data_IF_107498666788
#
_entry.id   IF_107498666788
#
_cell.length_a   1.000
_cell.length_b   1.000
_cell.length_c   1.000
_cell.angle_alpha   90.00
_cell.angle_beta   90.00
_cell.angle_gamma   90.00
#
_symmetry.space_group_name_H-M   'P 1'
#
loop_
_entity.id
_entity.type
_entity.pdbx_description
1 polymer ?
#
# COMPACT_ATOMS: atom_id res chain seq x y z
N UNK A 1 75.31 1.89 -73.68
CA UNK A 1 74.31 2.89 -73.97
C UNK A 1 74.01 2.58 -72.54
N UNK A 2 73.63 3.83 -71.17
CA UNK A 2 73.53 3.98 -70.47
C UNK A 2 73.13 2.70 -69.20
N UNK A 3 73.15 2.81 -67.33
CA UNK A 3 73.25 4.51 -67.37
C UNK A 3 73.80 3.00 -65.99
N UNK A 4 75.20 3.82 -64.89
CA UNK A 4 75.73 3.58 -63.44
C UNK A 4 74.62 4.29 -62.83
N UNK A 5 74.84 4.05 -61.64
CA UNK A 5 75.20 3.35 -60.48
C UNK A 5 75.21 3.00 -58.94
N UNK A 6 76.13 2.22 -58.47
CA UNK A 6 76.46 2.77 -56.62
C UNK A 6 75.61 2.19 -55.61
N UNK A 7 75.88 0.98 -55.14
CA UNK A 7 76.93 1.36 -54.41
C UNK A 7 76.58 1.56 -52.26
N UNK A 8 76.09 0.46 -51.72
CA UNK A 8 77.26 0.23 -50.47
C UNK A 8 76.38 -0.71 -48.98
N UNK A 9 77.23 -1.02 -48.62
CA UNK A 9 77.05 -2.51 -47.49
C UNK A 9 76.64 -1.73 -46.23
N UNK A 10 75.86 -1.94 -45.19
CA UNK A 10 75.65 -1.83 -43.93
C UNK A 10 74.88 -3.20 -43.06
N UNK A 11 75.88 -3.20 -42.07
CA UNK A 11 75.95 -4.62 -40.98
C UNK A 11 74.40 -3.75 -40.07
N UNK A 12 73.44 -4.71 -40.00
CA UNK A 12 72.52 -4.56 -38.76
C UNK A 12 72.36 -5.25 -37.93
N UNK A 13 72.75 -4.98 -37.00
CA UNK A 13 72.47 -5.33 -35.48
C UNK A 13 70.96 -5.52 -35.01
N UNK A 14 69.80 -5.95 -34.09
CA UNK A 14 68.72 -5.79 -34.41
C UNK A 14 68.46 -6.34 -32.59
N UNK A 15 68.71 -5.31 -31.45
CA UNK A 15 67.77 -5.32 -30.52
C UNK A 15 66.62 -6.33 -30.07
N UNK A 16 67.14 -6.91 -29.00
CA UNK A 16 65.61 -7.72 -28.34
C UNK A 16 65.05 -6.46 -27.84
N UNK A 17 64.29 -5.97 -28.11
CA UNK A 17 63.05 -5.61 -27.35
C UNK A 17 61.77 -6.51 -26.55
N UNK A 18 62.36 -6.12 -25.17
CA UNK A 18 61.27 -6.68 -23.55
C UNK A 18 60.09 -5.72 -24.19
N UNK A 19 58.83 -6.21 -24.28
CA UNK A 19 57.65 -5.52 -24.37
C UNK A 19 56.65 -5.75 -22.75
N UNK A 20 57.25 -5.25 -21.61
CA UNK A 20 56.47 -5.18 -20.44
C UNK A 20 55.10 -4.33 -20.64
N UNK A 21 54.33 -5.35 -20.49
CA UNK A 21 52.54 -5.14 -20.33
C UNK A 21 52.03 -4.68 -19.02
N UNK A 22 52.18 -3.50 -19.08
CA UNK A 22 51.80 -2.98 -17.53
C UNK A 22 50.10 -2.90 -17.73
N UNK A 23 49.23 -3.75 -17.11
CA UNK A 23 48.11 -3.76 -16.89
C UNK A 23 47.78 -3.00 -15.45
N UNK A 24 47.01 -2.05 -15.43
CA UNK A 24 46.72 -1.26 -14.15
C UNK A 24 46.28 -2.20 -13.42
N UNK A 25 46.87 -2.48 -12.20
CA UNK A 25 46.21 -3.35 -10.97
C UNK A 25 45.05 -2.23 -10.68
N UNK A 26 43.77 -2.28 -10.73
CA UNK A 26 42.86 -1.68 -9.55
C UNK A 26 43.06 -1.89 -8.48
N UNK A 27 43.85 -1.50 -7.38
CA UNK A 27 43.66 -1.45 -6.66
C UNK A 27 42.01 -1.61 -6.14
N UNK A 28 41.62 -2.18 -5.11
CA UNK A 28 40.89 -2.70 -4.23
C UNK A 28 40.82 -2.03 -3.02
N UNK A 29 40.64 -0.24 -3.38
CA UNK A 29 40.34 0.18 -1.79
C UNK A 29 40.10 -0.81 -0.51
N UNK A 30 40.62 -0.80 0.56
CA UNK A 30 40.32 -1.51 1.79
C UNK A 30 39.17 -1.14 2.53
N UNK A 31 38.52 -2.29 2.74
CA UNK A 31 37.00 -2.26 2.91
C UNK A 31 36.77 -1.17 4.72
N UNK A 32 37.88 -0.80 5.32
CA UNK A 32 38.37 0.20 6.31
C UNK A 32 38.39 1.41 6.09
N UNK A 33 38.63 2.17 4.69
CA UNK A 33 38.89 3.70 4.67
C UNK A 33 37.72 4.50 5.25
N UNK A 34 38.24 5.20 5.91
CA UNK A 34 37.07 6.04 6.64
C UNK A 34 36.50 7.06 4.75
N UNK A 35 35.23 7.13 5.54
CA UNK A 35 34.50 7.76 4.56
C UNK A 35 34.73 9.04 3.28
N UNK A 36 35.10 9.20 2.18
CA UNK A 36 35.11 10.33 1.61
C UNK A 36 34.75 11.73 2.61
N UNK A 37 35.02 13.16 2.79
CA UNK A 37 35.01 13.82 3.67
C UNK A 37 33.24 14.49 3.14
N UNK A 38 33.28 14.57 1.72
CA UNK A 38 32.40 14.89 1.15
C UNK A 38 30.87 14.23 1.09
N UNK A 39 30.89 12.64 1.21
CA UNK A 39 30.25 11.66 1.59
C UNK A 39 29.62 12.25 2.79
N UNK A 40 30.71 12.23 3.68
CA UNK A 40 29.87 12.17 5.48
C UNK A 40 29.41 13.54 5.41
N UNK A 41 29.93 15.14 4.86
CA UNK A 41 29.11 15.85 4.97
C UNK A 41 27.96 16.12 4.61
N UNK A 42 27.31 15.73 3.12
CA UNK A 42 26.30 15.84 2.54
C UNK A 42 25.26 14.64 2.86
N UNK A 43 25.88 13.52 3.53
CA UNK A 43 24.68 12.51 4.00
C UNK A 43 24.36 12.96 5.42
N UNK A 44 25.10 13.57 6.44
CA UNK A 44 25.22 14.15 7.28
C UNK A 44 23.92 15.43 7.21
N UNK A 45 24.29 16.18 6.00
CA UNK A 45 23.03 17.46 5.63
C UNK A 45 21.59 17.04 5.52
N UNK A 46 21.84 15.56 4.28
CA UNK A 46 20.15 15.48 4.00
C UNK A 46 19.50 14.40 5.13
N UNK A 47 20.68 13.89 6.26
CA UNK A 47 20.10 13.34 7.14
C UNK A 47 18.97 14.34 8.37
N UNK A 48 19.94 15.44 8.77
CA UNK A 48 19.16 16.90 9.28
C UNK A 48 18.18 17.15 8.53
N UNK A 49 18.35 17.54 7.14
CA UNK A 49 16.72 17.84 6.25
C UNK A 49 15.84 16.77 6.93
N UNK A 50 15.70 15.79 6.71
CA UNK A 50 14.46 14.30 6.38
C UNK A 50 15.00 13.89 7.88
N UNK A 51 15.16 14.66 8.87
CA UNK A 51 15.07 14.14 10.40
C UNK A 51 13.73 13.22 10.71
N UNK A 52 12.53 13.46 10.63
CA UNK A 52 11.19 13.63 10.98
C UNK A 52 10.66 12.41 9.92
N UNK A 53 11.03 12.15 8.91
CA UNK A 53 10.51 11.02 7.79
C UNK A 53 11.82 10.04 8.22
N UNK A 54 13.41 9.87 8.14
CA UNK A 54 13.87 8.94 8.17
C UNK A 54 14.36 8.22 9.93
N UNK A 55 14.12 9.40 11.15
CA UNK A 55 14.40 8.45 12.28
C UNK A 55 15.41 8.89 12.57
N UNK A 56 15.78 7.73 13.71
CA UNK A 56 17.57 7.84 14.28
C UNK A 56 18.28 6.64 13.07
N UNK A 57 19.54 7.36 12.42
CA UNK A 57 20.64 6.93 12.26
C UNK A 57 20.83 5.04 12.74
N UNK A 58 20.73 3.74 12.12
CA UNK A 58 20.79 2.40 12.28
C UNK A 58 22.10 1.76 11.74
N UNK A 59 22.98 2.51 11.32
CA UNK A 59 24.56 2.48 10.87
C UNK A 59 25.49 3.84 10.63
N UNK A 60 26.69 3.00 10.79
CA UNK A 60 27.35 4.34 10.44
C UNK A 60 27.46 4.56 8.65
N UNK A 61 28.37 5.52 8.47
CA UNK A 61 28.51 5.61 6.98
C UNK A 61 28.91 4.42 6.54
N UNK A 62 28.60 3.87 5.68
CA UNK A 62 29.09 2.54 4.85
C UNK A 62 29.86 2.99 3.14
N UNK A 63 30.83 2.99 2.78
CA UNK A 63 31.38 2.93 1.87
C UNK A 63 31.96 1.93 0.73
N UNK A 64 31.91 1.15 -0.46
CA UNK A 64 32.12 0.87 -1.55
C UNK A 64 31.24 0.32 -2.59
N UNK A 65 30.22 1.07 -2.41
CA UNK A 65 29.28 1.34 -3.44
C UNK A 65 29.38 1.55 -4.87
N UNK A 66 28.87 0.89 -5.99
CA UNK A 66 29.41 1.19 -7.00
C UNK A 66 29.51 2.83 -7.86
N UNK A 67 30.74 2.81 -8.71
CA UNK A 67 31.34 4.26 -8.67
C UNK A 67 31.79 5.20 -7.43
N UNK A 68 32.46 4.58 -6.48
CA UNK A 68 33.04 5.65 -5.24
C UNK A 68 31.76 5.94 -4.33
N UNK A 69 30.51 5.26 -4.50
CA UNK A 69 29.71 5.74 -3.62
C UNK A 69 29.31 5.31 -1.95
N UNK A 70 28.69 6.03 -1.24
CA UNK A 70 28.22 5.61 0.06
C UNK A 70 27.23 5.84 0.31
N UNK A 71 26.55 5.01 1.85
CA UNK A 71 24.87 4.78 1.89
C UNK A 71 25.38 5.27 3.53
N UNK A 72 24.16 5.02 4.32
CA UNK A 72 23.87 5.19 5.83
C UNK A 72 22.33 4.93 5.91
N UNK A 73 22.09 4.01 6.81
CA UNK A 73 20.69 3.12 7.14
C UNK A 73 20.53 3.85 8.29
N UNK A 74 18.82 4.16 7.82
CA UNK A 74 18.22 4.89 9.44
C UNK A 74 16.57 4.35 9.45
N UNK A 75 16.31 4.17 10.68
CA UNK A 75 14.66 3.38 11.18
C UNK A 75 13.52 3.30 9.68
N UNK A 76 13.65 4.72 8.96
CA UNK A 76 12.50 4.53 7.86
C UNK A 76 13.29 4.56 6.24
N UNK A 77 14.39 4.70 6.17
CA UNK A 77 15.10 5.05 5.01
C UNK A 77 16.58 4.84 4.80
N UNK A 78 16.95 5.24 4.32
CA UNK A 78 18.33 5.25 3.72
C UNK A 78 19.08 6.78 3.29
N UNK A 79 20.09 7.24 3.25
CA UNK A 79 20.55 8.19 2.24
C UNK A 79 21.80 7.70 1.73
N UNK A 80 22.15 7.78 0.11
CA UNK A 80 23.06 7.61 -0.79
C UNK A 80 23.48 8.52 -1.37
N UNK A 81 24.87 8.34 -1.14
CA UNK A 81 25.79 9.43 -2.09
C UNK A 81 26.21 8.40 -2.83
N UNK A 82 27.09 9.24 -4.31
CA UNK A 82 27.93 9.09 -5.05
C UNK A 82 28.74 10.65 -5.62
N UNK A 83 29.63 10.68 -5.85
CA UNK A 83 30.64 11.89 -6.53
C UNK A 83 29.39 12.14 -7.46
N UNK A 84 29.03 11.77 -8.35
CA UNK A 84 28.22 12.38 -9.37
C UNK A 84 26.69 12.95 -8.84
N UNK A 85 26.19 12.11 -8.47
CA UNK A 85 24.79 12.60 -7.51
C UNK A 85 24.31 13.42 -6.23
N UNK A 86 25.87 13.60 -5.38
CA UNK A 86 25.42 13.83 -3.86
C UNK A 86 24.54 12.96 -3.20
N UNK A 87 23.90 13.35 -2.36
CA UNK A 87 23.11 12.57 -0.98
C UNK A 87 21.85 12.47 -1.22
N UNK A 88 21.66 11.52 -1.18
CA UNK A 88 19.37 11.65 -1.68
C UNK A 88 19.01 10.91 -0.89
N UNK A 89 18.28 11.46 0.29
CA UNK A 89 17.76 9.99 0.90
C UNK A 89 16.03 9.99 0.01
N UNK A 90 16.40 8.23 0.27
CA UNK A 90 15.17 7.16 -0.18
C UNK A 90 14.32 6.51 1.19
N UNK A 91 13.44 6.68 1.13
CA UNK A 91 12.01 6.17 2.19
C UNK A 91 10.92 5.10 1.72
N UNK A 92 10.20 4.58 2.24
CA UNK A 92 9.09 4.33 1.64
C UNK A 92 9.12 3.30 0.46
N UNK A 93 7.88 3.19 -0.16
CA UNK A 93 7.67 2.32 -1.47
C UNK A 93 8.94 2.78 -2.73
N UNK A 94 9.24 4.27 -2.52
CA UNK A 94 10.59 4.60 -3.53
C UNK A 94 12.09 3.32 -3.34
N UNK A 95 11.98 3.41 -2.10
CA UNK A 95 13.49 2.83 -1.77
C UNK A 95 12.69 1.41 -1.80
N UNK A 96 11.60 0.91 -1.46
CA UNK A 96 11.38 -0.52 -1.30
C UNK A 96 11.53 -1.00 -3.30
N UNK A 97 10.83 -0.08 -4.22
CA UNK A 97 11.06 -0.39 -5.70
C UNK A 97 12.57 -0.34 -6.07
N UNK A 98 13.26 0.28 -5.77
CA UNK A 98 14.77 0.99 -6.46
C UNK A 98 15.57 -0.64 -5.68
N UNK A 99 15.28 -1.07 -4.23
CA UNK A 99 15.71 -2.36 -3.83
C UNK A 99 15.76 -3.20 -4.87
N UNK A 100 14.30 -4.02 -4.83
CA UNK A 100 13.68 -4.78 -5.45
C UNK A 100 14.62 -4.52 -7.16
N UNK A 101 14.85 -3.49 -7.44
CA UNK A 101 15.80 -3.42 -8.83
C UNK A 101 17.14 -3.40 -9.04
N UNK A 102 17.20 -4.06 -7.53
CA UNK A 102 18.76 -4.20 -7.18
C UNK A 102 19.70 -2.74 -7.21
N UNK A 103 19.01 -1.94 -6.62
CA UNK A 103 19.92 -0.75 -6.02
C UNK A 103 20.52 0.36 -6.62
N UNK A 104 21.42 0.98 -6.43
CA UNK A 104 22.29 1.45 -7.65
C UNK A 104 23.28 0.79 -8.37
N UNK A 105 22.96 -0.69 -8.52
CA UNK A 105 23.57 -1.31 -9.58
C UNK A 105 22.88 -1.56 -10.72
N UNK A 106 21.53 -1.86 -10.13
CA UNK A 106 20.07 -2.25 -11.29
C UNK A 106 20.07 -0.98 -11.70
N UNK A 107 18.72 -1.03 -12.77
CA UNK A 107 18.76 0.21 -13.55
C UNK A 107 18.22 1.22 -13.48
N UNK A 108 18.23 1.54 -12.48
CA UNK A 108 17.83 2.94 -12.04
C UNK A 108 19.54 4.24 -11.52
N UNK A 109 20.72 3.32 -11.00
CA UNK A 109 21.27 3.62 -10.32
C UNK A 109 20.92 4.40 -9.34
N UNK A 110 21.93 5.40 -9.37
CA UNK A 110 21.66 6.34 -7.81
C UNK A 110 20.66 7.70 -7.56
N UNK A 111 19.71 7.69 -6.28
CA UNK A 111 19.11 8.80 -6.88
C UNK A 111 19.83 10.07 -6.99
N UNK A 112 19.14 11.24 -7.70
CA UNK A 112 19.25 12.30 -8.14
C UNK A 112 18.76 13.58 -7.62
N UNK A 113 17.55 13.17 -6.95
CA UNK A 113 17.02 14.40 -6.33
C UNK A 113 15.95 13.61 -4.99
N UNK A 114 15.19 14.56 -4.24
CA UNK A 114 14.15 14.12 -3.42
C UNK A 114 13.10 13.77 -4.03
N UNK A 115 12.46 12.81 -3.38
CA UNK A 115 11.10 12.66 -3.89
C UNK A 115 9.56 13.09 -3.57
N UNK A 116 8.80 13.60 -4.36
CA UNK A 116 7.86 14.46 -4.70
C UNK A 116 6.70 14.06 -5.08
N UNK A 117 5.34 14.69 -5.02
CA UNK A 117 4.08 14.35 -5.57
C UNK A 117 3.83 15.55 -6.60
N UNK A 118 3.63 14.68 -7.81
CA UNK A 118 3.13 15.07 -8.95
C UNK A 118 1.72 15.65 -9.03
N UNK A 119 1.01 17.02 -9.86
CA UNK A 119 0.02 17.45 -9.73
C UNK A 119 -1.05 16.02 -10.41
N UNK A 120 -0.88 14.58 -10.87
CA UNK A 120 -1.87 13.35 -10.63
C UNK A 120 -1.40 12.49 -9.29
N UNK A 121 -0.62 13.47 -8.01
CA UNK A 121 -1.01 12.72 -7.27
C UNK A 121 -0.20 11.64 -6.51
N UNK A 122 0.70 10.89 -7.48
CA UNK A 122 1.80 9.95 -7.36
C UNK A 122 3.18 10.74 -7.12
N UNK A 123 4.04 9.77 -6.08
CA UNK A 123 4.83 9.94 -5.68
C UNK A 123 5.89 9.67 -6.90
N UNK A 124 7.13 10.35 -6.82
CA UNK A 124 8.22 10.36 -7.76
C UNK A 124 9.56 10.42 -7.09
N UNK A 125 10.46 10.18 -7.52
CA UNK A 125 11.92 10.87 -7.16
C UNK A 125 12.69 9.81 -8.70
N UNK A 126 13.96 10.69 -8.95
CA UNK A 126 14.23 11.18 -9.66
C UNK A 126 15.46 9.73 -9.68
N UNK A 127 16.45 8.91 -10.31
CA UNK A 127 17.73 8.14 -10.59
C UNK A 127 17.91 8.77 -11.53
N UNK A 128 19.46 8.19 -11.70
CA UNK A 128 20.61 8.05 -12.61
C UNK A 128 19.71 7.84 -14.22
N UNK A 129 18.76 6.74 -14.08
CA UNK A 129 18.70 5.95 -14.99
C UNK A 129 17.41 6.21 -15.15
N UNK A 130 16.27 7.58 -15.00
CA UNK A 130 14.68 7.25 -14.59
C UNK A 130 14.33 7.71 -13.55
N UNK A 131 13.10 7.31 -13.78
CA UNK A 131 12.24 8.47 -12.39
C UNK A 131 11.24 6.99 -12.14
N UNK A 132 11.24 6.31 -10.50
CA UNK A 132 10.56 5.86 -10.47
C UNK A 132 9.43 6.86 -9.76
N UNK A 133 8.20 6.18 -10.40
CA UNK A 133 6.66 6.75 -10.11
C UNK A 133 5.48 5.58 -9.74
N UNK A 134 5.62 6.08 -8.04
CA UNK A 134 4.84 4.97 -7.46
C UNK A 134 3.16 6.09 -7.25
N UNK A 135 2.37 5.18 -7.29
CA UNK A 135 1.19 5.64 -6.06
C UNK A 135 1.29 5.63 -5.13
N UNK A 136 1.13 6.36 -4.44
CA UNK A 136 1.51 6.46 -2.54
C UNK A 136 0.09 5.10 -2.33
N UNK A 137 0.56 4.26 -1.18
CA UNK A 137 -0.14 3.12 -0.69
C UNK A 137 -0.11 1.86 -1.55
N UNK A 138 1.17 1.78 -2.10
CA UNK A 138 1.32 0.23 -3.08
C UNK A 138 2.22 -1.00 -2.17
N UNK A 139 2.83 -0.57 -1.03
CA UNK A 139 3.95 -1.51 -0.45
C UNK A 139 3.93 -1.88 0.72
N UNK A 140 3.58 -3.13 1.43
CA UNK A 140 4.20 -3.61 2.90
C UNK A 140 2.40 -4.47 3.61
N UNK A 141 1.48 -4.02 2.34
CA UNK A 141 0.26 -5.15 3.16
C UNK A 141 0.50 -6.42 2.74
N UNK A 142 -0.60 -6.95 3.02
CA UNK A 142 0.01 -8.43 3.20
C UNK A 142 -0.44 -9.07 1.93
N UNK A 143 -0.38 -10.73 1.26
CA UNK A 143 -1.52 -11.06 0.09
C UNK A 143 -0.74 -10.24 -0.97
N UNK A 144 -0.27 -9.11 -1.47
CA UNK A 144 -0.23 -8.38 -2.88
C UNK A 144 -1.79 -7.83 -3.02
N UNK A 145 -1.42 -7.27 -1.89
CA UNK A 145 -3.35 -6.39 -2.36
C UNK A 145 -2.58 -4.56 -2.36
N UNK A 146 -3.31 -4.53 -3.39
CA UNK A 146 -2.70 -3.07 -4.05
C UNK A 146 -4.28 -1.92 -3.84
N UNK A 147 -4.20 -1.57 -2.94
CA UNK A 147 -5.61 -0.34 -2.39
C UNK A 147 -5.40 0.39 -3.26
N UNK A 148 -6.78 0.75 -4.07
CA UNK A 148 -7.39 1.59 -4.59
C UNK A 148 -7.55 3.09 -3.78
N UNK A 149 -6.85 3.42 -2.98
CA UNK A 149 -6.54 4.74 -2.17
C UNK A 149 -6.84 4.47 -1.11
N UNK A 150 -6.74 5.50 0.36
CA UNK A 150 -6.55 5.10 1.60
C UNK A 150 -5.65 4.95 2.59
N UNK A 151 -5.48 4.95 3.58
CA UNK A 151 -4.73 4.84 4.45
C UNK A 151 -5.35 4.31 5.29
N UNK A 152 -6.61 3.91 5.33
CA UNK A 152 -6.57 2.47 6.04
C UNK A 152 -7.37 1.52 5.17
N UNK A 153 -7.08 0.35 5.90
CA UNK A 153 -7.65 -0.39 5.23
C UNK A 153 -7.76 -2.22 6.17
N UNK A 154 -8.86 -2.26 6.22
CA UNK A 154 -10.17 -3.32 6.64
C UNK A 154 -9.92 -4.33 6.06
N UNK A 155 -8.58 -5.58 5.68
CA UNK A 155 -8.75 -6.79 5.42
C UNK A 155 -9.86 -7.65 6.08
N UNK A 156 -11.03 -7.90 4.96
CA UNK A 156 -11.75 -9.19 5.58
C UNK A 156 -11.45 -10.39 4.70
N UNK A 157 -10.71 -11.35 4.92
CA UNK A 157 -10.76 -12.46 4.84
C UNK A 157 -10.92 -13.86 4.83
N UNK A 158 -11.27 -14.77 3.77
CA UNK A 158 -11.43 -16.56 4.19
C UNK A 158 -10.29 -16.60 3.68
N UNK A 159 -10.83 -18.26 3.93
CA UNK A 159 -9.30 -19.15 3.33
C UNK A 159 -10.04 -19.71 1.52
N UNK A 160 -11.77 -19.93 1.49
CA UNK A 160 -12.06 -20.08 0.12
C UNK A 160 -13.32 -19.12 0.66
N UNK A 161 -13.74 -19.27 -1.29
CA UNK A 161 -15.26 -18.55 -1.79
C UNK A 161 -16.08 -19.09 -0.76
N UNK A 162 -16.33 -20.86 -0.74
CA UNK A 162 -17.48 -21.13 0.01
C UNK A 162 -17.53 -20.89 1.49
N UNK A 163 -16.55 -20.42 2.06
CA UNK A 163 -16.18 -20.12 3.62
C UNK A 163 -17.13 -19.48 4.26
N UNK A 164 -17.70 -20.00 5.25
CA UNK A 164 -18.63 -18.29 6.04
C UNK A 164 -17.80 -17.90 6.95
N UNK A 165 -16.72 -18.07 7.81
CA UNK A 165 -15.50 -17.81 8.51
C UNK A 165 -14.38 -17.76 8.05
N UNK A 166 -13.65 -16.17 8.61
CA UNK A 166 -12.33 -16.15 8.28
C UNK A 166 -11.96 -15.14 9.37
N UNK A 167 -11.18 -13.80 9.05
CA UNK A 167 -10.81 -13.26 9.74
C UNK A 167 -11.14 -11.51 9.28
N UNK A 168 -10.51 -11.10 9.86
CA UNK A 168 -10.45 -9.09 9.75
C UNK A 168 -9.65 -8.92 10.14
N UNK A 169 -8.72 -7.92 9.46
CA UNK A 169 -7.54 -7.37 9.98
C UNK A 169 -7.86 -6.02 9.96
N UNK A 170 -7.00 -4.96 10.68
CA UNK A 170 -7.01 -3.41 10.67
C UNK A 170 -5.51 -2.73 9.98
N UNK A 171 -5.39 -2.63 9.25
CA UNK A 171 -4.06 -2.05 8.95
C UNK A 171 -4.04 -0.33 8.64
N UNK A 172 -2.75 0.26 8.93
CA UNK A 172 -2.87 1.63 8.89
C UNK A 172 -1.43 1.94 8.25
N UNK A 173 -1.49 3.14 6.95
CA UNK A 173 -0.23 3.52 6.57
C UNK A 173 0.10 4.53 7.15
N UNK A 174 1.34 4.33 7.90
CA UNK A 174 1.74 5.25 8.94
C UNK A 174 3.13 6.35 8.22
N UNK A 175 3.68 7.02 8.88
CA UNK A 175 4.39 8.11 8.61
C UNK A 175 5.68 7.76 7.88
N UNK A 176 6.42 6.47 8.34
CA UNK A 176 7.31 5.47 7.64
C UNK A 176 6.85 5.12 6.22
N UNK A 177 5.60 5.77 5.94
CA UNK A 177 5.45 4.93 4.47
C UNK A 177 4.96 3.32 4.53
N UNK A 178 5.12 2.45 5.87
CA UNK A 178 4.45 1.15 5.42
C UNK A 178 3.18 1.25 5.96
N UNK A 179 2.49 0.03 5.78
CA UNK A 179 1.72 -0.74 6.15
C UNK A 179 1.76 -1.52 7.69
N UNK A 180 1.23 -1.11 8.79
CA UNK A 180 1.40 -1.04 10.00
C UNK A 180 -0.10 -2.21 10.06
N UNK A 181 -0.06 -3.19 10.26
CA UNK A 181 -1.38 -4.44 11.33
C UNK A 181 -1.67 -3.68 12.55
N UNK A 182 -2.83 -2.91 13.14
CA UNK A 182 -3.09 -2.62 14.61
C UNK A 182 -4.32 -3.62 15.22
N UNK A 183 -4.76 -4.56 14.47
CA UNK A 183 -5.31 -5.49 15.07
C UNK A 183 -5.98 -7.00 14.00
N UNK A 184 -5.71 -7.61 14.55
CA UNK A 184 -6.47 -9.16 13.97
C UNK A 184 -7.77 -9.88 14.83
N UNK A 185 -9.08 -10.07 14.28
CA UNK A 185 -10.20 -10.20 14.78
C UNK A 185 -10.55 -11.91 13.92
N UNK A 186 -10.13 -13.25 14.73
CA UNK A 186 -10.19 -14.63 14.23
C UNK A 186 -11.14 -14.86 13.51
N UNK A 187 -12.80 -14.37 14.18
CA UNK A 187 -13.74 -15.10 14.25
C UNK A 187 -14.89 -14.26 13.42
N UNK A 188 -14.36 -13.83 12.62
CA UNK A 188 -15.07 -13.09 11.37
C UNK A 188 -16.66 -13.99 10.67
N UNK A 189 -17.79 -13.64 10.43
CA UNK A 189 -18.68 -14.07 10.01
C UNK A 189 -18.70 -13.54 8.55
N UNK A 190 -19.13 -14.71 7.42
CA UNK A 190 -19.68 -13.75 6.21
C UNK A 190 -20.96 -14.61 5.74
N UNK A 191 -21.38 -14.03 4.47
CA UNK A 191 -22.81 -14.83 3.84
C UNK A 191 -22.84 -16.73 4.01
N UNK A 192 -23.84 -16.93 4.98
CA UNK A 192 -23.66 -17.78 4.33
C UNK A 192 -23.99 -18.94 3.23
N UNK A 193 -23.80 -18.44 2.04
CA UNK A 193 -23.21 -19.20 0.99
C UNK A 193 -22.13 -18.43 0.62
N UNK A 194 -21.71 -18.15 0.94
CA UNK A 194 -19.65 -17.70 1.04
C UNK A 194 -19.88 -16.15 0.57
N UNK A 195 -18.45 -16.32 -0.54
CA UNK A 195 -18.29 -15.08 -1.14
C UNK A 195 -18.69 -15.14 -2.57
N UNK A 196 -19.08 -13.93 -3.15
CA UNK A 196 -19.04 -13.93 -4.84
C UNK A 196 -18.73 -12.54 -5.27
N UNK A 197 -18.02 -13.00 -6.61
CA UNK A 197 -17.36 -12.13 -7.33
C UNK A 197 -18.37 -11.09 -7.66
N UNK A 198 -17.93 -10.02 -8.56
CA UNK A 198 -18.61 -8.58 -9.25
C UNK A 198 -19.29 -9.71 -10.06
N UNK A 199 -18.52 -10.25 -11.14
CA UNK A 199 -20.25 -10.93 -11.93
C UNK A 199 -21.31 -11.94 -11.41
N UNK A 200 -20.76 -12.07 -10.47
CA UNK A 200 -21.71 -13.58 -9.32
C UNK A 200 -23.07 -13.08 -8.32
N UNK A 201 -22.39 -11.59 -8.27
CA UNK A 201 -23.09 -11.09 -7.22
C UNK A 201 -24.67 -10.78 -7.48
N UNK A 202 -25.50 -11.05 -6.72
CA UNK A 202 -26.95 -10.85 -6.75
C UNK A 202 -27.67 -10.37 -5.66
N UNK A 203 -28.60 -9.89 -5.78
CA UNK A 203 -29.90 -9.75 -4.44
C UNK A 203 -29.81 -10.66 -3.99
N UNK A 204 -29.85 -11.18 -2.45
CA UNK A 204 -30.80 -12.00 -1.70
C UNK A 204 -30.15 -13.41 -2.17
N UNK A 205 -28.41 -13.58 -2.88
CA UNK A 205 -27.93 -14.47 -3.38
C UNK A 205 -27.09 -14.88 -1.70
N UNK A 206 -27.28 -14.30 -0.72
CA UNK A 206 -26.39 -14.98 1.03
C UNK A 206 -25.26 -15.20 0.96
N UNK A 207 -24.13 -14.38 -0.24
CA UNK A 207 -22.77 -14.25 -0.44
C UNK A 207 -22.17 -12.59 -0.21
N UNK A 208 -21.29 -12.70 0.69
CA UNK A 208 -20.85 -11.25 1.00
C UNK A 208 -19.96 -11.00 -0.62
N UNK A 209 -19.95 -9.74 -1.04
CA UNK A 209 -19.37 -9.50 -2.30
C UNK A 209 -18.14 -9.21 -2.31
N UNK A 210 -17.34 -9.67 -2.93
CA UNK A 210 -15.56 -9.69 -2.82
C UNK A 210 -14.91 -8.12 -3.83
N UNK A 211 -13.98 -7.86 -3.41
CA UNK A 211 -13.71 -6.22 -4.30
C UNK A 211 -13.03 -5.63 -2.83
N UNK A 212 -12.73 -4.40 -3.15
CA UNK A 212 -12.54 -3.56 -2.54
C UNK A 212 -13.13 -2.06 -2.57
N UNK A 213 -13.72 -1.50 -1.49
CA UNK A 213 -14.97 -0.28 -0.68
C UNK A 213 -14.40 0.56 -0.26
N UNK A 214 -15.25 1.56 -0.38
CA UNK A 214 -15.14 3.14 0.79
C UNK A 214 -15.67 2.63 2.01
N UNK A 215 -15.26 2.66 3.16
CA UNK A 215 -16.20 3.19 4.34
C UNK A 215 -16.48 4.66 4.74
N UNK A 216 -17.65 4.72 3.84
CA UNK A 216 -18.00 6.45 4.30
C UNK A 216 -18.71 7.27 5.36
N UNK A 217 -19.27 6.11 6.09
CA UNK A 217 -19.66 6.91 7.48
C UNK A 217 -19.83 5.09 8.21
N UNK A 218 -20.57 5.46 9.78
CA UNK A 218 -20.71 4.87 10.53
C UNK A 218 -21.92 4.92 11.13
N UNK A 219 -22.65 3.72 11.72
CA UNK A 219 -24.42 4.21 12.53
C UNK A 219 -24.57 3.30 13.81
N UNK A 220 -25.26 3.71 13.97
CA UNK A 220 -25.58 2.44 15.12
C UNK A 220 -26.94 3.33 15.98
N UNK A 221 -27.88 2.09 16.66
CA UNK A 221 -28.88 1.94 17.41
C UNK A 221 -28.34 2.49 18.78
N UNK A 222 -27.31 2.40 19.21
CA UNK A 222 -26.89 2.67 20.50
C UNK A 222 -25.83 4.27 19.76
N UNK A 223 -25.89 4.71 21.03
CA UNK A 223 -24.51 6.22 21.46
C UNK A 223 -23.46 6.21 20.97
N UNK A 224 -22.83 6.85 19.94
CA UNK A 224 -21.55 7.08 18.98
C UNK A 224 -20.34 6.41 20.42
N UNK A 225 -19.44 5.37 20.33
CA UNK A 225 -18.34 5.22 21.02
C UNK A 225 -17.65 6.87 21.12
N UNK A 226 -17.35 6.17 22.34
CA UNK A 226 -16.04 7.88 22.88
C UNK A 226 -14.63 7.58 22.05
N UNK A 227 -14.39 8.98 21.49
CA UNK A 227 -13.37 9.19 20.51
C UNK A 227 -13.58 8.36 19.13
N UNK A 228 -14.64 8.17 18.21
CA UNK A 228 -14.89 8.14 17.35
C UNK A 228 -14.73 9.34 16.06
N UNK A 229 -14.15 8.70 15.38
CA UNK A 229 -13.78 10.37 14.72
C UNK A 229 -14.35 10.21 13.32
N UNK A 230 -14.76 9.08 12.61
CA UNK A 230 -15.67 8.61 11.45
C UNK A 230 -16.97 9.69 11.65
N UNK A 231 -17.96 10.16 10.32
CA UNK A 231 -18.81 10.22 10.86
C UNK A 231 -19.73 9.13 11.15
N UNK A 232 -21.02 9.56 12.25
CA UNK A 232 -21.05 8.62 13.06
C UNK A 232 -23.01 9.12 12.91
N UNK A 233 -24.29 8.15 12.63
CA UNK A 233 -25.18 8.34 12.30
C UNK A 233 -26.16 7.87 13.19
N UNK A 234 -26.54 8.34 14.36
CA UNK A 234 -27.46 7.82 15.32
C UNK A 234 -28.75 7.36 14.47
N UNK A 235 -28.72 5.95 14.22
CA UNK A 235 -30.39 5.01 13.91
C UNK A 235 -31.21 5.43 15.08
N UNK A 236 -32.64 5.50 14.71
CA UNK A 236 -33.92 5.16 15.58
C UNK A 236 -34.50 4.47 14.82
N UNK A 237 -36.24 4.42 15.47
CA UNK A 237 -37.14 3.74 14.91
C UNK A 237 -37.69 4.52 13.34
N UNK A 238 -37.22 5.42 13.33
CA UNK A 238 -37.41 6.47 11.75
C UNK A 238 -36.46 5.91 10.34
N UNK A 239 -35.49 5.24 11.02
CA UNK A 239 -34.16 4.90 9.85
C UNK A 239 -34.55 3.55 9.57
N UNK A 240 -34.10 3.57 7.85
CA UNK A 240 -34.01 2.18 7.60
C UNK A 240 -32.83 2.21 6.11
N UNK A 241 -32.38 0.73 5.59
CA UNK A 241 -31.74 0.96 4.36
C UNK A 241 -32.97 0.25 3.46
N UNK A 242 -33.10 0.72 2.46
CA UNK A 242 -33.88 0.35 1.36
C UNK A 242 -33.31 -0.95 0.44
N UNK A 243 -33.76 -1.81 0.34
CA UNK A 243 -33.44 -2.95 -0.17
C UNK A 243 -34.36 -3.36 -1.79
N UNK A 244 -35.16 -2.75 -1.73
CA UNK A 244 -36.40 -3.39 -3.13
C UNK A 244 -35.87 -2.31 -4.27
N UNK A 245 -35.08 -3.45 -5.19
CA UNK A 245 -34.75 -3.31 -6.69
C UNK A 245 -35.41 -2.13 -7.20
N UNK A 246 -36.75 -2.24 -7.39
CA UNK A 246 -37.73 -1.65 -8.34
C UNK A 246 -37.58 0.19 -8.15
N UNK A 247 -36.85 0.56 -6.66
CA UNK A 247 -37.11 1.79 -5.69
C UNK A 247 -35.90 2.42 -5.88
N UNK A 248 -36.09 4.04 -6.20
CA UNK A 248 -35.19 5.05 -7.01
C UNK A 248 -34.38 5.03 -5.54
N UNK A 249 -35.21 4.79 -4.15
CA UNK A 249 -34.27 5.01 -3.27
C UNK A 249 -33.17 3.43 -2.73
N UNK A 250 -33.17 2.35 -3.68
CA UNK A 250 -32.96 1.12 -3.47
C UNK A 250 -31.22 1.13 -3.28
N UNK A 251 -30.64 0.89 -2.24
CA UNK A 251 -29.51 0.77 -1.54
C UNK A 251 -28.85 1.95 -1.00
N UNK A 252 -29.95 2.86 -0.46
CA UNK A 252 -29.95 3.78 0.33
C UNK A 252 -30.44 3.80 1.57
N UNK A 253 -29.84 4.78 2.55
CA UNK A 253 -30.12 5.07 3.84
C UNK A 253 -31.87 6.21 3.72
N UNK A 254 -32.58 5.97 4.24
CA UNK A 254 -33.86 6.76 4.14
C UNK A 254 -34.45 6.78 5.36
N UNK A 255 -35.33 7.78 5.57
CA UNK A 255 -36.54 7.74 6.54
C UNK A 255 -37.58 6.61 6.45
N UNK A 256 -38.56 6.69 7.33
CA UNK A 256 -39.59 5.67 7.39
C UNK A 256 -40.35 7.14 7.63
N UNK A 257 -42.20 6.72 7.10
CA UNK A 257 -42.61 5.91 6.40
C UNK A 257 -42.33 6.06 4.81
N UNK A 258 -42.14 5.36 4.29
CA UNK A 258 -41.99 5.55 2.92
C UNK A 258 -42.42 4.44 2.00
N UNK A 259 -43.28 5.10 1.00
CA UNK A 259 -43.77 4.22 -0.49
C UNK A 259 -43.24 3.44 -1.10
N UNK A 260 -42.64 4.26 -1.59
CA UNK A 260 -41.29 3.46 -2.49
C UNK A 260 -40.68 2.17 -1.93
N UNK A 261 -40.52 2.35 -0.54
CA UNK A 261 -39.83 0.70 -0.20
C UNK A 261 -40.14 0.91 1.28
N UNK A 262 -41.46 -0.07 1.13
CA UNK A 262 -41.85 -0.58 2.86
C UNK A 262 -41.01 -0.82 3.47
N UNK A 263 -40.97 -1.04 4.72
CA UNK A 263 -40.52 -1.47 5.95
C UNK A 263 -40.21 -2.89 5.40
N UNK A 264 -41.33 -4.22 4.69
CA UNK A 264 -40.87 -5.23 4.62
C UNK A 264 -39.76 -5.71 3.21
N UNK A 265 -39.33 -4.51 2.86
CA UNK A 265 -38.71 -4.57 1.64
C UNK A 265 -37.40 -3.31 2.00
N UNK A 266 -37.10 -3.36 2.98
CA UNK A 266 -35.94 -2.34 3.93
C UNK A 266 -35.54 -2.88 5.14
N UNK A 267 -34.14 -2.92 5.72
CA UNK A 267 -33.93 -3.24 7.04
C UNK A 267 -34.11 -1.95 7.67
N UNK A 268 -34.91 -2.20 8.71
CA UNK A 268 -35.65 -1.15 9.70
C UNK A 268 -34.51 -0.96 11.00
N UNK A 269 -33.89 -0.20 10.80
CA UNK A 269 -32.41 -0.59 11.54
C UNK A 269 -32.97 -0.70 13.24
N UNK A 270 -33.72 -0.16 13.94
CA UNK A 270 -34.36 -0.37 15.23
C UNK A 270 -34.54 -1.86 15.63
N UNK A 271 -35.12 -2.36 14.61
CA UNK A 271 -35.43 -3.67 14.47
C UNK A 271 -34.27 -4.78 14.65
N UNK A 272 -33.15 -4.24 14.45
CA UNK A 272 -31.81 -5.48 14.15
C UNK A 272 -30.94 -5.36 15.10
N UNK A 273 -31.05 -6.13 16.21
CA UNK A 273 -30.13 -5.83 17.11
C UNK A 273 -28.63 -5.84 16.64
N UNK A 274 -28.05 -6.26 15.73
CA UNK A 274 -26.79 -6.48 15.37
C UNK A 274 -26.32 -5.03 15.14
N UNK A 275 -27.18 -3.96 14.39
CA UNK A 275 -27.18 -2.64 14.14
C UNK A 275 -26.80 -1.40 15.67
N UNK A 276 -26.28 -2.15 16.31
CA UNK A 276 -25.63 -1.47 17.84
C UNK A 276 -25.46 -0.66 16.86
N UNK A 277 -23.88 -1.17 16.36
CA UNK A 277 -22.36 0.15 16.10
C UNK A 277 -22.72 -0.68 14.60
N UNK A 278 -22.05 -0.23 13.54
CA UNK A 278 -22.41 -0.67 12.06
C UNK A 278 -21.15 0.35 11.17
N UNK A 279 -20.52 -0.42 11.05
CA UNK A 279 -19.50 0.32 9.47
C UNK A 279 -20.62 0.13 8.23
N UNK A 280 -20.63 0.92 7.26
CA UNK A 280 -21.31 0.98 6.05
C UNK A 280 -20.23 0.75 4.79
N UNK A 281 -20.16 -0.55 3.96
CA UNK A 281 -19.28 -0.96 2.92
C UNK A 281 -19.92 -0.12 1.84
N UNK A 282 -19.61 0.67 1.14
CA UNK A 282 -19.95 1.04 -0.39
C UNK A 282 -20.20 0.33 -1.66
N UNK A 283 -20.60 -0.50 -1.13
CA UNK A 283 -20.93 -1.71 -1.86
C UNK A 283 -22.35 -1.12 -3.21
N UNK A 284 -22.12 -1.31 -4.04
CA UNK A 284 -23.08 -1.20 -5.54
C UNK A 284 -23.86 0.32 -5.46
N UNK A 285 -23.05 1.41 -4.90
CA UNK A 285 -22.81 3.11 -4.41
C UNK A 285 -23.65 3.30 -5.75
N UNK A 286 -23.55 2.81 -6.61
CA UNK A 286 -24.17 2.94 -8.49
C UNK A 286 -25.69 2.74 -8.20
N UNK A 287 -26.34 2.29 -7.07
CA UNK A 287 -27.47 1.62 -7.46
C UNK A 287 -27.87 0.66 -8.33
N UNK A 288 -27.34 -0.27 -8.32
CA UNK A 288 -27.56 -1.55 -9.92
C UNK A 288 -28.16 -2.22 -9.47
N UNK A 289 -29.92 -2.24 -9.96
CA UNK A 289 -31.13 -2.54 -9.14
C UNK A 289 -30.76 -4.39 -9.38
N UNK A 290 -31.16 -4.97 -8.22
CA UNK A 290 -30.69 -6.58 -8.41
C UNK A 290 -29.60 -7.13 -8.15
N UNK A 291 -28.35 -6.51 -7.34
CA UNK A 291 -26.86 -6.17 -7.21
C UNK A 291 -26.80 -6.71 -6.03
N UNK A 292 -27.66 -6.35 -5.04
CA UNK A 292 -27.36 -6.41 -3.45
C UNK A 292 -27.48 -5.05 -2.70
N UNK A 293 -28.02 -5.13 -1.88
CA UNK A 293 -28.16 -3.73 -0.88
C UNK A 293 -27.11 -4.04 0.38
N UNK A 294 -27.49 -2.88 1.33
CA UNK A 294 -27.24 -3.17 3.22
C UNK A 294 -25.98 -3.73 3.12
N UNK A 295 -25.12 -4.24 2.23
CA UNK A 295 -23.64 -4.86 2.96
C UNK A 295 -22.64 -3.86 3.83
N UNK A 296 -22.90 -4.47 4.92
CA UNK A 296 -22.35 -4.16 6.34
C UNK A 296 -20.83 -4.48 6.41
N UNK A 297 -20.35 -3.87 7.86
CA UNK A 297 -19.84 -5.06 8.94
C UNK A 297 -20.90 -4.40 10.15
N UNK A 298 -21.28 -5.50 11.11
CA UNK A 298 -21.70 -5.76 12.00
C UNK A 298 -21.58 -6.28 13.10
N UNK A 299 -22.11 -6.16 14.29
CA UNK A 299 -21.99 -7.51 15.43
C UNK A 299 -22.26 -8.83 14.82
N UNK A 300 -21.63 -9.67 15.42
CA UNK A 300 -22.61 -10.77 15.33
C UNK A 300 -24.08 -11.38 15.66
N UNK A 301 -24.88 -12.43 15.04
CA UNK A 301 -26.12 -12.47 15.21
C UNK A 301 -25.99 -13.93 15.40
N UNK A 302 -26.94 -14.62 15.22
CA UNK A 302 -27.06 -16.36 15.48
C UNK A 302 -26.63 -16.63 14.00
N UNK A 303 -25.43 -17.60 14.04
CA UNK A 303 -25.01 -17.65 12.87
C UNK A 303 -24.49 -16.75 11.82
N UNK A 304 -24.39 -17.47 10.17
CA UNK A 304 -23.86 -16.73 9.53
C UNK A 304 -24.45 -15.47 9.18
N UNK A 305 -24.02 -14.20 8.00
CA UNK A 305 -24.92 -13.35 7.58
C UNK A 305 -25.03 -13.56 5.96
N UNK A 306 -26.20 -12.61 5.93
CA UNK A 306 -26.72 -12.85 4.64
C UNK A 306 -25.75 -12.13 3.88
N UNK A 307 -24.83 -11.29 3.51
CA UNK A 307 -23.76 -11.24 3.06
C UNK A 307 -22.94 -9.92 3.92
N UNK A 308 -23.20 -9.46 4.91
CA UNK A 308 -22.14 -8.21 5.58
C UNK A 308 -21.37 -9.36 6.09
N UNK A 309 -20.19 -8.63 6.57
CA UNK A 309 -19.73 -9.22 7.45
C UNK A 309 -19.42 -8.88 9.00
N UNK A 310 -19.51 -9.91 9.66
CA UNK A 310 -19.54 -9.47 11.29
C UNK A 310 -18.17 -9.81 12.14
N UNK A 311 -18.41 -9.54 13.33
CA UNK A 311 -17.37 -9.48 14.05
C UNK A 311 -18.03 -9.37 15.63
N UNK A 312 -17.50 -9.72 16.94
CA UNK A 312 -17.67 -9.49 18.03
C UNK A 312 -18.50 -7.95 18.02
N UNK A 313 -19.26 -7.56 18.94
CA UNK A 313 -19.91 -6.50 19.37
C UNK A 313 -18.46 -5.38 20.00
N UNK A 314 -17.14 -6.26 21.00
CA UNK A 314 -16.06 -5.50 21.35
C UNK A 314 -15.36 -5.00 20.07
N UNK A 315 -15.06 -5.88 19.08
CA UNK A 315 -14.44 -5.67 17.87
C UNK A 315 -14.78 -4.71 17.02
N UNK A 316 -16.64 -4.35 16.84
CA UNK A 316 -16.73 -3.39 16.14
C UNK A 316 -16.85 -1.91 16.99
N UNK A 317 -16.99 -1.72 18.41
CA UNK A 317 -16.73 -0.65 19.22
C UNK A 317 -15.06 -0.36 18.75
N UNK A 318 -14.20 -1.38 18.24
CA UNK A 318 -12.63 -1.13 18.19
C UNK A 318 -12.70 -0.65 16.50
N UNK A 319 -13.82 -1.17 15.63
CA UNK A 319 -13.18 -0.81 14.40
C UNK A 319 -13.93 0.58 13.73
N UNK A 320 -15.36 0.82 14.74
CA UNK A 320 -15.70 2.32 14.46
C UNK A 320 -14.88 3.30 15.42
N UNK A 321 -14.32 2.82 16.44
CA UNK A 321 -13.59 3.93 17.29
C UNK A 321 -11.84 4.04 16.50
N UNK A 322 -11.47 2.94 15.40
CA UNK A 322 -10.54 3.45 14.98
C UNK A 322 -10.75 4.00 13.43
N UNK A 323 -11.54 3.69 12.67
CA UNK A 323 -11.99 4.86 11.37
C UNK A 323 -11.65 5.85 11.77
N UNK A 324 -10.71 6.77 10.51
CA UNK A 324 -10.40 8.16 10.48
C UNK A 324 -11.02 8.80 8.76
N UNK A 325 -11.88 9.76 9.11
CA UNK A 325 -12.47 10.28 7.78
C UNK A 325 -11.08 10.44 6.85
N UNK A 326 -10.45 11.08 7.23
CA UNK A 326 -9.21 12.01 6.57
C UNK A 326 -8.26 10.87 6.85
N UNK A 327 -8.43 9.60 6.92
CA UNK A 327 -7.35 8.69 6.14
C UNK A 327 -8.07 7.85 5.30
N UNK A 328 -9.72 8.17 4.61
CA UNK A 328 -10.36 7.38 3.94
C UNK A 328 -10.34 6.21 3.92
N UNK A 329 -10.84 5.35 4.57
CA UNK A 329 -10.93 4.24 4.86
C UNK A 329 -11.41 3.43 3.83
N UNK A 330 -11.10 2.07 3.81
CA UNK A 330 -11.46 1.36 2.85
C UNK A 330 -11.49 -0.42 3.33
N UNK A 331 -12.43 -0.90 2.80
CA UNK A 331 -12.51 -2.49 3.11
C UNK A 331 -11.99 -3.82 1.94
N UNK A 332 -11.23 -4.39 2.01
CA UNK A 332 -10.93 -5.56 0.98
C UNK A 332 -11.41 -6.55 1.27
N UNK A 333 -12.11 -7.56 0.95
CA UNK A 333 -12.97 -9.13 0.83
C UNK A 333 -12.72 -9.88 -0.17
N UNK A 334 -11.63 -11.01 0.19
CA UNK A 334 -11.58 -11.97 -1.06
C UNK A 334 -11.28 -12.98 -0.15
N UNK A 335 -11.06 -14.17 -0.48
CA UNK A 335 -10.52 -15.57 0.29
C UNK A 335 -8.85 -15.21 0.34
N UNK A 336 -8.51 -15.63 0.84
CA UNK A 336 -6.63 -15.48 1.36
C UNK A 336 -5.68 -15.27 -0.04
N UNK A 337 -6.31 -16.55 -1.05
CA UNK A 337 -5.35 -16.78 -2.01
C UNK A 337 -5.79 -15.74 -3.10
N UNK A 338 -6.68 -14.93 -3.26
CA UNK A 338 -7.58 -14.22 -4.08
C UNK A 338 -7.01 -12.44 -4.02
N UNK A 339 -6.62 -12.46 -2.91
CA UNK A 339 -6.15 -11.07 -2.07
C UNK A 339 -5.65 -10.04 -3.02
N UNK A 340 -4.47 -10.76 -3.69
CA UNK A 340 -3.81 -10.24 -5.05
C UNK A 340 -4.45 -9.58 -5.89
N UNK A 341 -5.49 -9.99 -6.06
CA UNK A 341 -6.59 -9.74 -7.12
C UNK A 341 -7.38 -8.41 -7.22
N UNK A 342 -7.47 -8.03 -5.74
CA UNK A 342 -7.83 -7.45 -5.44
C UNK A 342 -8.01 -6.01 -5.92
#
# INVERSE_FOLDING_TARGET
MNTLPHRSVSLAVALCALFALLTPVIAATPANAAPPRQATSQINAAAKKHAKKLGKATSSIRCGLRGGGCYQKFQNGSIHWSPKTGAHATWGAIRWIWQNNNWERGKYGYPTGSAWIGNDGKLRQKFQRGTITTGVLAYGLPHGIKPKGGRQIVIAHTSARSSKTGTVELWELRNDERWHRTHTFKDARFGYKGLATASDKREGDGKTPMGQYRIPFTFGTKAKPKGTRIEYRRADHNDQWCSRSGSLHYNTWMSVPNRSCPAKDAEVFSTIPQYSHVAVVDYNSARKAGRGSAIFVHKHGKGSTAGCVSVTGKQMVTLVTWLRPEQNPRIVIAPRGELKNQ
#
